data_IF_856208057362
#
_entry.id   IF_856208057362
#
_cell.length_a   1.000
_cell.length_b   1.000
_cell.length_c   1.000
_cell.angle_alpha   90.00
_cell.angle_beta   90.00
_cell.angle_gamma   90.00
#
_symmetry.space_group_name_H-M   'P 1'
#
loop_
_entity.id
_entity.type
_entity.pdbx_description
1 polymer ?
#
# COMPACT_ATOMS: atom_id res chain seq x y z
N UNK A 1 -35.16 2.15 -6.27
CA UNK A 1 -35.00 1.10 -5.47
C UNK A 1 -33.51 1.04 -5.30
N UNK A 2 -32.50 1.90 -4.19
CA UNK A 2 -30.63 2.23 -4.07
C UNK A 2 -30.61 0.59 -3.35
N UNK A 3 -29.69 -0.21 -4.30
CA UNK A 3 -28.74 -0.75 -4.06
C UNK A 3 -27.73 -0.37 -3.16
N UNK A 4 -27.94 -0.91 -1.76
CA UNK A 4 -26.51 -0.70 -1.15
C UNK A 4 -24.94 -1.21 -1.70
N UNK A 5 -24.60 -0.35 -2.00
CA UNK A 5 -22.94 -0.53 -2.98
C UNK A 5 -22.20 -0.58 -1.80
N UNK A 6 -21.75 -1.45 -1.02
CA UNK A 6 -20.60 -2.13 -0.76
C UNK A 6 -19.33 -1.42 -1.22
N UNK A 7 -18.88 -0.43 -1.26
CA UNK A 7 -17.65 0.64 -1.83
C UNK A 7 -16.09 0.11 -1.39
N UNK A 8 -15.39 -0.90 -1.75
CA UNK A 8 -14.13 -0.54 -0.85
C UNK A 8 -13.59 0.63 -0.47
N UNK A 9 -13.48 1.15 0.36
CA UNK A 9 -13.43 2.51 0.86
C UNK A 9 -11.80 2.39 1.23
N UNK A 10 -11.14 2.94 0.04
CA UNK A 10 -9.50 3.66 0.09
C UNK A 10 -9.43 4.41 1.17
N UNK A 11 -9.59 4.37 2.15
CA UNK A 11 -8.75 5.49 2.80
C UNK A 11 -7.08 5.27 3.15
N UNK A 12 -7.25 6.97 2.20
CA UNK A 12 -5.88 7.33 1.65
C UNK A 12 -5.05 8.44 3.30
N UNK A 13 -4.95 7.90 4.09
CA UNK A 13 -4.54 8.34 5.41
C UNK A 13 -2.62 9.05 4.81
N UNK A 14 -2.86 10.21 4.06
CA UNK A 14 -1.15 10.89 4.02
C UNK A 14 -0.99 11.16 5.70
N UNK A 15 -0.10 10.30 6.49
CA UNK A 15 0.43 10.66 7.60
C UNK A 15 1.79 10.81 7.00
N UNK A 16 1.79 12.37 7.24
CA UNK A 16 3.17 13.01 7.57
C UNK A 16 4.14 13.09 8.35
N UNK A 17 4.72 12.10 8.77
CA UNK A 17 5.72 11.89 9.66
C UNK A 17 6.74 12.81 9.77
N UNK A 18 6.70 14.26 10.35
CA UNK A 18 7.88 14.88 10.12
C UNK A 18 8.86 15.21 10.85
N UNK A 19 10.05 14.67 11.24
CA UNK A 19 11.18 14.58 11.64
C UNK A 19 11.24 15.31 12.63
N UNK A 20 10.90 15.47 14.15
CA UNK A 20 11.45 15.77 15.28
C UNK A 20 12.49 16.25 15.67
N UNK A 21 13.23 16.85 15.76
CA UNK A 21 14.71 17.17 16.14
C UNK A 21 14.65 17.81 17.46
N UNK A 22 14.77 16.14 18.53
CA UNK A 22 14.89 16.11 19.38
C UNK A 22 16.55 15.61 19.91
N UNK A 23 16.94 16.36 20.29
CA UNK A 23 18.44 15.50 20.70
C UNK A 23 18.51 14.84 21.66
N UNK A 24 18.65 14.09 21.38
CA UNK A 24 19.27 12.31 22.35
C UNK A 24 20.38 11.65 22.00
N UNK A 25 21.51 11.96 22.44
CA UNK A 25 22.69 10.96 21.85
C UNK A 25 22.44 9.36 21.98
N UNK A 26 22.27 8.45 20.89
CA UNK A 26 22.47 7.32 21.28
C UNK A 26 23.19 6.73 19.96
N UNK A 27 23.90 5.97 20.26
CA UNK A 27 24.87 5.57 18.88
C UNK A 27 24.46 5.74 17.74
N UNK A 28 24.82 6.36 16.33
CA UNK A 28 24.64 6.28 15.51
C UNK A 28 24.37 5.31 14.59
N UNK A 29 24.16 4.12 14.38
CA UNK A 29 23.88 3.26 12.50
C UNK A 29 23.42 4.22 12.28
N UNK A 30 24.74 4.93 10.92
CA UNK A 30 24.48 5.99 9.68
C UNK A 30 23.64 5.09 8.91
N UNK A 31 22.56 5.94 9.14
CA UNK A 31 21.14 5.56 7.69
C UNK A 31 21.34 7.01 6.64
N UNK A 32 21.97 6.89 5.76
CA UNK A 32 22.71 8.19 4.86
C UNK A 32 22.45 7.69 3.36
N UNK A 33 21.10 6.99 3.18
CA UNK A 33 21.10 6.57 1.77
C UNK A 33 19.48 6.55 1.43
N UNK A 34 18.68 7.02 2.22
CA UNK A 34 17.12 7.08 1.72
C UNK A 34 16.92 8.28 1.18
N UNK A 35 16.49 8.27 0.16
CA UNK A 35 16.61 10.01 -0.83
C UNK A 35 15.43 10.42 0.07
N UNK A 36 15.76 11.46 0.17
CA UNK A 36 14.50 12.94 1.19
C UNK A 36 13.94 13.26 0.40
N UNK A 37 12.66 13.69 0.44
CA UNK A 37 11.56 14.23 -0.20
C UNK A 37 11.46 15.17 -0.15
N UNK A 38 10.76 16.04 -0.67
CA UNK A 38 10.67 17.75 -1.38
C UNK A 38 9.66 18.23 0.21
N UNK A 39 8.92 17.64 0.26
CA UNK A 39 7.68 17.68 1.40
C UNK A 39 7.93 16.79 2.22
N UNK A 40 7.10 15.29 2.37
CA UNK A 40 7.62 14.35 3.17
C UNK A 40 8.80 13.34 2.73
N UNK A 41 9.02 12.52 3.88
CA UNK A 41 10.51 11.64 3.62
C UNK A 41 9.20 10.18 3.35
N UNK A 42 7.98 9.90 3.42
CA UNK A 42 7.12 8.73 3.43
C UNK A 42 6.31 9.01 3.04
N UNK A 43 5.71 8.35 2.20
CA UNK A 43 3.56 8.09 2.04
C UNK A 43 3.58 6.81 1.81
N UNK A 44 2.36 6.66 3.01
CA UNK A 44 1.77 5.74 4.02
C UNK A 44 0.60 5.83 3.42
N UNK A 45 0.09 4.82 2.36
CA UNK A 45 -1.54 4.05 1.72
C UNK A 45 -1.94 2.94 2.45
N UNK A 46 -2.97 3.01 3.63
CA UNK A 46 -3.71 1.98 3.96
C UNK A 46 -4.91 1.18 3.41
N UNK A 47 -4.75 0.28 2.82
CA UNK A 47 -6.40 -0.35 2.39
C UNK A 47 -7.22 -1.18 3.30
N UNK A 48 -8.25 -0.40 3.45
CA UNK A 48 -9.19 -1.50 4.19
C UNK A 48 -10.20 -2.30 3.54
N UNK A 49 -10.20 -3.54 2.98
CA UNK A 49 -11.34 -4.39 1.99
C UNK A 49 -13.08 -4.71 2.42
N UNK A 50 -13.13 -3.71 1.36
CA UNK A 50 -14.64 -3.66 1.85
C UNK A 50 -15.57 -3.32 3.00
N UNK A 51 -14.60 -2.20 3.24
CA UNK A 51 -14.82 -1.41 4.77
C UNK A 51 -15.79 -0.43 4.10
N UNK A 52 -17.23 -0.26 4.69
CA UNK A 52 -18.17 1.06 4.11
C UNK A 52 -17.69 2.32 4.93
N UNK A 53 -18.29 3.72 4.09
CA UNK A 53 -17.95 4.64 4.60
C UNK A 53 -18.47 5.47 5.61
N UNK A 54 -19.98 4.69 5.71
CA UNK A 54 -20.29 5.31 6.89
C UNK A 54 -20.16 4.68 8.84
N UNK A 55 -19.29 3.02 8.25
CA UNK A 55 -18.95 2.24 9.19
C UNK A 55 -17.85 2.78 9.53
N UNK A 56 -16.62 3.37 9.08
CA UNK A 56 -15.31 3.63 9.59
C UNK A 56 -15.71 4.70 9.83
N UNK A 57 -16.47 6.23 9.64
CA UNK A 57 -17.14 7.23 10.13
C UNK A 57 -17.36 7.22 11.43
N UNK A 58 -17.40 5.91 11.96
CA UNK A 58 -18.13 5.68 13.78
C UNK A 58 -16.77 5.17 14.23
N UNK A 59 -16.11 4.98 13.88
CA UNK A 59 -15.07 3.96 14.59
C UNK A 59 -13.81 4.71 15.33
N UNK A 60 -13.97 4.87 16.66
CA UNK A 60 -13.23 5.84 17.45
C UNK A 60 -11.53 5.10 16.92
N UNK A 61 -10.83 6.33 16.41
CA UNK A 61 -9.23 6.42 16.39
C UNK A 61 -9.67 7.03 14.54
N UNK A 62 -10.25 6.43 13.38
CA UNK A 62 -10.93 6.88 11.85
C UNK A 62 -10.49 8.29 12.22
N UNK A 63 -12.14 8.28 13.30
CA UNK A 63 -12.59 9.66 13.26
C UNK A 63 -11.67 10.89 14.38
N UNK A 64 -10.69 10.08 14.65
CA UNK A 64 -9.15 11.06 15.21
C UNK A 64 -8.36 11.33 14.25
N UNK A 65 -8.44 10.37 13.24
CA UNK A 65 -7.26 10.51 12.03
C UNK A 65 -7.82 12.47 11.35
N UNK A 66 -9.28 12.06 11.55
CA UNK A 66 -10.04 13.38 10.58
C UNK A 66 -9.50 14.54 11.29
N UNK A 67 -8.77 14.73 12.25
CA UNK A 67 -8.96 15.95 13.08
C UNK A 67 -7.39 16.65 12.60
N UNK A 68 -6.53 15.68 12.20
CA UNK A 68 -4.99 15.86 11.75
C UNK A 68 -4.90 15.84 10.01
N UNK A 69 -5.85 15.75 9.31
CA UNK A 69 -6.01 15.31 8.03
C UNK A 69 -6.82 16.00 7.47
N UNK A 70 -6.95 15.48 5.93
CA UNK A 70 -8.18 16.03 5.05
C UNK A 70 -9.16 14.72 5.00
N UNK A 71 -10.26 14.74 4.83
CA UNK A 71 -11.28 14.12 4.56
C UNK A 71 -11.91 14.40 3.06
N UNK A 72 -11.28 12.77 2.40
CA UNK A 72 -12.08 12.81 1.34
C UNK A 72 -13.23 12.05 0.49
N UNK A 73 -14.24 12.81 1.18
CA UNK A 73 -15.57 12.42 1.26
C UNK A 73 -16.42 12.40 -0.36
N UNK A 74 -15.76 12.60 -0.96
CA UNK A 74 -16.01 11.98 -2.63
C UNK A 74 -15.07 11.45 -3.34
N UNK A 75 -14.07 10.38 -2.63
CA UNK A 75 -13.66 9.24 -3.05
C UNK A 75 -13.81 8.07 -3.63
N UNK A 76 -14.13 7.58 -4.27
CA UNK A 76 -15.02 6.68 -4.91
C UNK A 76 -13.91 5.81 -5.62
N UNK A 77 -14.82 4.05 -6.01
CA UNK A 77 -13.44 2.87 -6.37
C UNK A 77 -13.70 2.68 -7.65
N UNK A 78 -13.37 2.80 -8.34
CA UNK A 78 -13.30 2.32 -9.91
C UNK A 78 -14.25 1.82 -10.87
N UNK A 79 -14.63 0.59 -9.89
CA UNK A 79 -15.58 -0.01 -9.88
C UNK A 79 -15.97 -1.56 -8.83
N UNK A 80 -16.41 -2.43 -9.04
CA UNK A 80 -16.64 -3.50 -8.43
C UNK A 80 -16.66 -4.62 -8.81
N UNK A 81 -16.10 -6.07 -9.19
CA UNK A 81 -15.46 -6.31 -7.46
C UNK A 81 -14.21 -5.47 -7.36
N UNK A 82 -13.30 -6.04 -5.96
CA UNK A 82 -12.34 -5.39 -5.67
C UNK A 82 -10.91 -5.39 -6.24
N UNK A 83 -10.68 -6.51 -6.87
CA UNK A 83 -9.37 -6.58 -7.54
C UNK A 83 -8.81 -5.52 -8.95
N UNK A 84 -9.88 -5.34 -9.52
CA UNK A 84 -9.51 -4.32 -10.51
C UNK A 84 -9.29 -2.88 -9.92
N UNK A 85 -9.73 -2.44 -8.71
CA UNK A 85 -9.35 -1.43 -8.15
C UNK A 85 -7.90 -1.26 -7.46
N UNK A 86 -7.33 -2.48 -7.49
CA UNK A 86 -5.54 -2.96 -6.87
C UNK A 86 -5.15 -2.21 -8.04
N UNK A 87 -5.35 -3.43 -9.15
CA UNK A 87 -4.40 -3.14 -10.05
C UNK A 87 -4.41 -1.99 -10.90
N UNK A 88 -5.41 -1.31 -10.63
CA UNK A 88 -5.79 0.45 -11.38
C UNK A 88 -5.28 1.26 -10.54
N UNK A 89 -4.53 1.38 -8.87
CA UNK A 89 -4.07 1.75 -8.02
C UNK A 89 -2.13 1.43 -8.13
N UNK A 90 -2.06 0.46 -8.65
CA UNK A 90 -0.68 0.24 -8.89
C UNK A 90 -0.03 0.93 -10.65
N UNK A 91 -1.23 0.39 -11.13
CA UNK A 91 -0.70 1.00 -12.74
C UNK A 91 -1.59 1.53 -13.57
N UNK A 92 -2.55 2.52 -13.05
CA UNK A 92 -3.10 3.09 -13.60
C UNK A 92 -4.43 3.20 -14.75
N UNK A 93 -4.75 1.57 -14.75
CA UNK A 93 -5.69 0.99 -15.73
C UNK A 93 -6.33 -0.49 -14.94
N UNK A 94 -7.81 -0.73 -15.62
CA UNK A 94 -7.84 -1.95 -15.00
C UNK A 94 -7.53 -3.06 -15.47
N UNK A 95 -6.87 -2.79 -16.91
CA UNK A 95 -6.67 -3.62 -17.74
C UNK A 95 -7.15 -4.47 -18.25
N UNK A 96 -8.26 -4.26 -18.55
CA UNK A 96 -9.78 -5.22 -18.71
C UNK A 96 -10.30 -6.10 -17.89
N UNK A 97 -9.50 -6.39 -16.21
CA UNK A 97 -10.00 -6.88 -15.36
C UNK A 97 -11.64 -6.80 -15.23
N UNK A 98 -12.22 -7.24 -14.71
CA UNK A 98 -13.57 -7.03 -14.64
C UNK A 98 -14.28 -7.76 -13.37
N UNK A 99 -12.96 -9.19 -13.04
CA UNK A 99 -13.43 -9.95 -11.62
C UNK A 99 -12.35 -10.18 -10.91
N UNK A 100 -12.74 -11.27 -10.09
CA UNK A 100 -11.60 -11.23 -9.22
C UNK A 100 -10.97 -12.67 -9.10
N UNK A 101 -10.94 -13.02 -10.63
CA UNK A 101 -10.01 -14.20 -10.57
C UNK A 101 -8.76 -13.72 -10.78
N UNK A 102 -7.26 -15.07 -11.37
CA UNK A 102 -6.53 -15.20 -11.14
C UNK A 102 -6.06 -14.26 -12.44
N UNK A 103 -5.06 -13.14 -12.67
CA UNK A 103 -5.11 -12.70 -13.30
C UNK A 103 -3.11 -12.03 -13.14
N UNK A 104 -2.59 -12.26 -14.25
CA UNK A 104 -1.12 -11.48 -14.42
C UNK A 104 -0.99 -10.29 -15.81
N UNK A 105 -0.68 -9.33 -14.92
CA UNK A 105 -0.47 -8.31 -16.06
C UNK A 105 0.83 -7.89 -16.96
N UNK A 106 1.16 -8.04 -17.98
CA UNK A 106 2.40 -8.60 -18.79
C UNK A 106 3.31 -7.61 -18.08
N UNK A 107 4.95 -7.90 -18.15
CA UNK A 107 5.94 -7.29 -17.48
C UNK A 107 6.10 -6.28 -18.06
N UNK A 108 5.59 -5.76 -19.53
CA UNK A 108 5.65 -4.39 -20.11
C UNK A 108 5.17 -3.51 -19.58
N UNK A 109 4.37 -3.60 -18.57
CA UNK A 109 3.57 -2.73 -17.85
C UNK A 109 4.20 -2.02 -16.87
N UNK A 110 4.41 -0.49 -16.64
CA UNK A 110 4.94 0.08 -15.59
C UNK A 110 3.96 0.52 -14.74
N UNK A 111 4.28 0.24 -13.30
CA UNK A 111 3.72 0.54 -12.15
C UNK A 111 3.97 1.48 -11.42
N UNK A 112 3.72 2.08 -10.54
CA UNK A 112 4.32 2.96 -9.56
C UNK A 112 5.47 2.79 -8.69
N UNK A 113 5.85 1.24 -8.74
CA UNK A 113 6.70 0.98 -8.33
C UNK A 113 8.37 1.30 -8.84
N UNK A 114 7.72 0.76 -10.31
CA UNK A 114 8.97 1.09 -11.31
C UNK A 114 9.23 2.78 -11.43
N UNK A 115 8.73 3.48 -11.13
CA UNK A 115 8.68 4.98 -11.50
C UNK A 115 9.56 5.39 -10.07
N UNK A 116 8.89 4.81 -8.71
CA UNK A 116 9.56 5.10 -7.59
C UNK A 116 11.27 4.41 -7.71
N UNK A 117 11.33 3.62 -8.49
CA UNK A 117 12.82 2.34 -8.33
C UNK A 117 13.53 3.08 -9.37
N UNK A 118 13.32 4.15 -10.16
CA UNK A 118 13.55 4.79 -11.23
C UNK A 118 14.21 5.94 -10.99
N UNK A 119 13.57 6.49 -9.45
CA UNK A 119 13.77 7.94 -8.82
C UNK A 119 14.69 7.89 -7.78
N UNK A 120 15.15 6.14 -7.64
CA UNK A 120 16.16 5.60 -6.33
C UNK A 120 15.29 5.69 -4.88
N UNK A 121 13.96 5.92 -5.02
CA UNK A 121 13.07 5.69 -4.22
C UNK A 121 12.77 4.46 -3.70
N UNK A 122 12.55 3.95 -2.62
CA UNK A 122 12.73 2.78 -1.69
C UNK A 122 10.59 2.42 -1.39
N UNK A 123 10.47 1.13 -1.89
CA UNK A 123 9.37 0.93 -1.84
C UNK A 123 8.89 -0.06 -0.56
N UNK A 124 7.69 -0.66 -0.32
CA UNK A 124 7.66 -1.82 0.64
C UNK A 124 6.00 -1.97 0.31
N UNK A 125 5.92 -3.49 0.41
CA UNK A 125 3.94 -3.56 0.55
C UNK A 125 3.43 -4.16 1.58
N UNK A 126 3.10 -3.84 2.55
CA UNK A 126 2.72 -5.05 4.08
C UNK A 126 1.63 -5.52 3.82
N UNK A 127 1.87 -6.57 3.68
CA UNK A 127 0.68 -7.26 3.40
C UNK A 127 0.28 -8.30 4.74
N UNK A 128 -0.90 -8.37 5.50
CA UNK A 128 -1.57 -8.48 6.20
C UNK A 128 -1.61 -10.45 5.97
N UNK A 129 -1.01 -11.21 7.36
CA UNK A 129 -1.52 -13.01 7.56
C UNK A 129 -0.46 -13.28 5.82
N UNK A 130 0.36 -12.79 4.95
CA UNK A 130 1.29 -13.42 3.94
C UNK A 130 1.95 -14.27 4.44
N UNK A 131 1.87 -15.39 3.80
CA UNK A 131 2.64 -16.37 4.50
C UNK A 131 3.91 -16.53 4.70
N UNK A 132 4.69 -15.95 3.20
CA UNK A 132 5.94 -15.81 3.32
C UNK A 132 6.72 -13.92 2.36
N UNK A 133 7.87 -13.64 2.97
CA UNK A 133 7.89 -12.49 1.81
C UNK A 133 7.72 -12.60 0.19
N UNK A 134 7.48 -11.73 -0.76
CA UNK A 134 7.41 -12.25 -1.89
C UNK A 134 6.72 -13.29 -2.13
N UNK A 135 5.73 -13.75 -1.23
CA UNK A 135 4.48 -14.58 -1.47
C UNK A 135 3.90 -14.25 -2.93
N UNK A 136 3.81 -15.78 -4.12
CA UNK A 136 2.42 -15.29 -5.48
C UNK A 136 1.67 -16.02 -4.71
N UNK A 137 1.48 -16.99 -4.17
CA UNK A 137 0.38 -17.63 -4.12
C UNK A 137 -1.20 -17.17 -3.91
N UNK A 138 -2.13 -17.68 -5.17
CA UNK A 138 -3.78 -17.81 -5.08
C UNK A 138 -4.35 -16.89 -4.05
N UNK A 139 -4.16 -17.87 -2.64
CA UNK A 139 -4.61 -18.09 -1.62
C UNK A 139 -4.09 -18.74 -0.48
N UNK A 140 -3.23 -17.97 0.63
CA UNK A 140 -3.30 -18.80 1.56
C UNK A 140 -3.88 -18.14 3.37
N UNK A 141 -4.50 -18.96 4.10
CA UNK A 141 -5.70 -18.62 5.43
C UNK A 141 -6.30 -18.00 4.58
N UNK A 142 -6.17 -16.64 5.24
CA UNK A 142 -6.84 -15.21 5.63
C UNK A 142 -5.94 -13.85 4.30
N UNK A 143 -4.59 -14.75 3.71
CA UNK A 143 -4.26 -13.84 2.47
C UNK A 143 -4.81 -14.14 0.81
N UNK A 144 -5.08 -13.48 0.03
CA UNK A 144 -5.34 -13.36 -1.12
C UNK A 144 -4.98 -12.58 -1.98
N UNK A 145 -4.42 -12.83 -3.07
CA UNK A 145 -3.62 -12.44 -4.32
C UNK A 145 -3.79 -11.31 -4.83
N UNK A 146 -5.53 -11.30 -4.76
CA UNK A 146 -6.14 -10.05 -5.51
C UNK A 146 -5.82 -9.03 -4.77
N UNK A 147 -5.32 -8.68 -3.51
CA UNK A 147 -5.53 -7.86 -2.35
C UNK A 147 -4.01 -7.09 -2.89
N UNK A 148 -3.09 -7.54 -3.65
CA UNK A 148 -1.46 -7.22 -3.61
C UNK A 148 -1.47 -7.05 -5.36
N UNK A 149 -1.81 -5.77 -5.31
CA UNK A 149 -1.21 -5.74 -6.50
C UNK A 149 -0.10 -5.65 -7.39
N UNK A 150 1.08 -5.76 -6.43
CA UNK A 150 2.32 -5.88 -6.68
C UNK A 150 2.62 -7.11 -7.04
N UNK A 151 2.15 -8.41 -6.28
CA UNK A 151 1.98 -9.60 -7.27
C UNK A 151 1.39 -9.65 -8.32
N UNK A 152 0.41 -8.84 -8.71
CA UNK A 152 -0.30 -8.74 -10.03
C UNK A 152 0.31 -8.66 -10.91
N UNK A 153 1.65 -7.83 -11.58
CA UNK A 153 2.26 -7.66 -12.40
C UNK A 153 3.33 -8.38 -12.58
N UNK A 154 3.86 -8.78 -13.99
CA UNK A 154 4.64 -9.80 -13.95
C UNK A 154 5.74 -8.92 -13.96
N UNK A 155 5.74 -7.52 -14.09
CA UNK A 155 7.56 -6.97 -13.95
C UNK A 155 7.54 -7.12 -12.65
N UNK A 156 7.12 -7.02 -11.76
CA UNK A 156 7.79 -7.32 -9.97
C UNK A 156 7.36 -9.08 -9.23
N UNK A 157 6.03 -9.77 -10.02
CA UNK A 157 5.53 -11.16 -9.88
C UNK A 157 6.79 -12.27 -10.00
N UNK A 158 7.75 -11.77 -11.03
CA UNK A 158 8.46 -12.40 -11.63
C UNK A 158 10.15 -12.10 -11.50
N UNK A 159 10.41 -10.95 -10.70
CA UNK A 159 11.18 -10.20 -10.31
C UNK A 159 11.81 -10.51 -8.86
N UNK A 160 12.59 -11.56 -8.71
CA UNK A 160 13.20 -11.76 -7.51
C UNK A 160 13.52 -10.88 -6.65
N UNK A 161 14.45 -9.94 -6.67
CA UNK A 161 15.02 -8.58 -5.96
C UNK A 161 13.49 -8.00 -5.74
N UNK A 162 12.38 -7.23 -6.37
CA UNK A 162 11.40 -6.36 -6.32
C UNK A 162 10.00 -7.30 -4.98
N UNK A 163 10.64 -8.95 -5.54
CA UNK A 163 9.23 -9.69 -4.58
C UNK A 163 9.87 -9.42 -3.09
N UNK A 164 10.96 -9.30 -2.54
CA UNK A 164 11.62 -8.58 -1.31
C UNK A 164 11.00 -7.51 -0.86
N UNK A 165 10.53 -6.90 -1.63
CA UNK A 165 9.73 -5.27 -0.94
C UNK A 165 7.99 -5.86 -0.73
N UNK A 166 8.07 -6.93 -0.79
CA UNK A 166 6.39 -7.43 -0.62
C UNK A 166 6.64 -8.39 0.62
N UNK A 167 6.05 -8.09 1.60
CA UNK A 167 6.31 -8.36 2.71
C UNK A 167 5.36 -8.43 4.26
N UNK A 168 5.04 -9.20 5.40
CA UNK A 168 4.14 -8.95 6.62
C UNK A 168 4.20 -8.16 6.93
N UNK A 169 2.66 -8.03 7.23
CA UNK A 169 2.30 -6.90 8.10
C UNK A 169 2.83 -6.36 9.30
N UNK A 170 3.02 -7.67 9.77
CA UNK A 170 4.00 -7.80 11.02
C UNK A 170 5.62 -6.75 10.71
N UNK A 171 6.32 -7.01 9.39
CA UNK A 171 7.26 -6.09 9.42
C UNK A 171 7.02 -4.35 9.81
N UNK A 172 6.00 -4.07 9.45
CA UNK A 172 5.95 -2.14 9.59
C UNK A 172 6.31 -1.67 10.92
N UNK A 173 5.72 -2.61 12.39
CA UNK A 173 6.46 -2.42 13.65
C UNK A 173 7.76 -2.42 13.31
N UNK A 174 8.49 -3.22 12.67
CA UNK A 174 9.83 -3.61 12.79
C UNK A 174 10.54 -2.51 12.25
N UNK A 175 10.15 -2.09 10.99
CA UNK A 175 10.93 -0.82 10.20
C UNK A 175 10.72 0.14 10.81
N UNK A 176 9.35 0.61 11.40
CA UNK A 176 9.32 1.50 12.18
C UNK A 176 10.44 1.92 13.51
N UNK A 177 10.51 0.99 14.01
CA UNK A 177 11.29 0.23 15.41
C UNK A 177 12.77 0.30 15.17
N UNK A 178 13.04 0.15 13.63
CA UNK A 178 14.23 0.10 13.65
C UNK A 178 14.89 1.31 12.35
N UNK A 179 13.89 2.62 12.06
CA UNK A 179 14.14 3.51 11.81
C UNK A 179 14.79 3.34 9.85
N UNK A 180 13.91 2.59 9.42
CA UNK A 180 14.11 1.88 7.80
C UNK A 180 12.87 1.93 7.25
N UNK A 181 11.65 2.39 7.62
CA UNK A 181 10.62 2.55 6.64
C UNK A 181 11.09 3.41 5.27
N UNK A 182 9.99 2.61 4.07
CA UNK A 182 10.55 2.98 3.14
C UNK A 182 9.87 4.09 2.31
N UNK A 183 10.10 5.10 1.52
CA UNK A 183 10.07 6.10 0.96
C UNK A 183 8.43 5.87 0.67
N UNK A 184 7.79 4.57 0.18
CA UNK A 184 6.83 4.35 -0.24
C UNK A 184 6.20 3.11 0.66
N UNK A 185 4.88 2.86 0.67
CA UNK A 185 4.38 1.92 1.42
C UNK A 185 2.96 2.10 1.61
#
# INVERSE_FOLDING_TARGET
MRIPLVYPFTLVAIVSLANASGHHKVGHHKHHDQPKGKVFDHFLQIWFENEDFDTITKVSGFTDLLKEGILLDNYNAITHPSQPNYVAAAGGSTFGITDDEYYNISANTSTIFDLLEAKGLTWKMYQENIPSAGCTFYRSGTYVRKHNPAASFDSIGLNKTQLENIVGGDQLQKDIEAETLPNWM
#
